data_IF_930943016991
#
_entry.id   IF_930943016991
#
_cell.length_a   1.000
_cell.length_b   1.000
_cell.length_c   1.000
_cell.angle_alpha   90.00
_cell.angle_beta   90.00
_cell.angle_gamma   90.00
#
_symmetry.space_group_name_H-M   'P 1'
#
loop_
_entity.id
_entity.type
_entity.pdbx_description
1 polymer ?
#
# COMPACT_ATOMS: atom_id res chain seq x y z
N UNK A 1 -7.53 6.80 -21.11
CA UNK A 1 -6.20 5.32 -20.60
C UNK A 1 -6.09 5.54 -19.27
N UNK A 2 -6.47 4.34 -18.70
CA UNK A 2 -6.12 4.19 -17.29
C UNK A 2 -4.81 4.34 -17.03
N UNK A 3 -4.09 4.40 -15.81
CA UNK A 3 -2.80 4.30 -15.62
C UNK A 3 -2.65 2.38 -15.23
N UNK A 4 -1.66 2.25 -15.29
CA UNK A 4 -1.08 0.86 -14.89
C UNK A 4 0.10 1.08 -14.03
N UNK A 5 -0.27 0.15 -12.96
CA UNK A 5 0.45 0.09 -11.60
C UNK A 5 1.06 -0.97 -11.27
N UNK A 6 2.00 -1.12 -10.49
CA UNK A 6 2.98 -2.02 -9.65
C UNK A 6 2.41 -2.77 -8.20
N UNK A 7 1.54 -3.46 -8.22
CA UNK A 7 1.48 -4.44 -6.85
C UNK A 7 2.81 -4.37 -6.02
N UNK A 8 3.66 -3.72 -4.96
CA UNK A 8 4.42 -3.68 -4.18
C UNK A 8 4.66 -5.24 -3.33
N UNK A 9 3.52 -5.94 -2.84
CA UNK A 9 3.54 -7.25 -2.46
C UNK A 9 3.93 -8.32 -3.20
N UNK A 10 2.70 -8.40 -5.04
CA UNK A 10 3.02 -9.56 -5.53
C UNK A 10 3.93 -9.33 -7.27
N UNK A 11 3.98 -7.69 -6.86
CA UNK A 11 5.32 -6.83 -8.07
C UNK A 11 4.56 -7.74 -9.23
N UNK A 12 2.70 -8.13 -9.30
CA UNK A 12 2.51 -7.66 -10.63
C UNK A 12 1.98 -6.46 -11.06
N UNK A 13 1.40 -6.41 -12.50
CA UNK A 13 0.73 -5.01 -12.73
C UNK A 13 -0.51 -5.37 -12.92
N UNK A 14 -1.44 -3.93 -13.02
CA UNK A 14 -2.75 -3.97 -12.72
C UNK A 14 -3.08 -2.81 -13.21
N UNK A 15 -4.38 -2.51 -13.56
CA UNK A 15 -4.79 -0.82 -13.55
C UNK A 15 -4.74 -0.13 -12.27
N UNK A 16 -4.91 0.85 -12.12
CA UNK A 16 -4.63 1.72 -10.94
C UNK A 16 -6.68 1.36 -10.29
N UNK A 17 -7.29 1.49 -10.39
CA UNK A 17 -8.75 0.84 -9.88
C UNK A 17 -8.82 -0.43 -8.99
N UNK A 18 -7.96 -1.54 -9.79
CA UNK A 18 -7.76 -2.81 -9.48
C UNK A 18 -6.64 -2.82 -7.98
N UNK A 19 -6.35 -1.75 -7.59
CA UNK A 19 -4.91 -1.38 -6.81
C UNK A 19 -5.65 -0.75 -5.53
N UNK A 20 -5.18 -0.94 -4.39
CA UNK A 20 -5.24 0.02 -3.02
C UNK A 20 -4.31 1.07 -3.35
N UNK A 21 -4.55 2.15 -3.67
CA UNK A 21 -3.30 3.11 -2.78
C UNK A 21 -3.12 3.22 -1.49
N UNK A 22 -1.65 3.25 -0.63
CA UNK A 22 -0.80 3.46 0.39
C UNK A 22 -0.25 4.25 0.47
N UNK A 23 -0.29 5.71 1.37
CA UNK A 23 0.12 6.78 2.09
C UNK A 23 0.76 6.48 3.52
N UNK A 24 1.96 6.89 3.57
CA UNK A 24 2.81 7.55 4.97
C UNK A 24 2.15 8.57 5.41
N UNK A 25 1.75 9.02 6.77
CA UNK A 25 1.41 10.21 7.73
C UNK A 25 2.46 9.84 8.63
N UNK A 26 3.42 10.68 9.23
CA UNK A 26 3.56 10.63 10.45
C UNK A 26 4.17 9.61 11.32
N UNK A 27 5.14 8.72 10.84
CA UNK A 27 5.16 7.28 10.24
C UNK A 27 4.04 6.06 10.28
N UNK A 28 3.18 6.44 9.92
CA UNK A 28 2.06 5.05 10.26
C UNK A 28 1.16 5.39 8.26
N UNK A 29 0.82 3.96 8.28
CA UNK A 29 0.29 3.87 6.59
C UNK A 29 -1.00 4.33 6.87
N UNK A 30 -1.53 4.97 5.54
CA UNK A 30 -2.52 5.16 5.94
C UNK A 30 -3.45 4.29 3.69
N UNK A 31 -4.37 3.79 4.12
CA UNK A 31 -5.33 3.41 2.61
C UNK A 31 -5.94 4.92 2.47
N UNK A 32 -5.94 5.17 1.06
CA UNK A 32 -6.09 6.02 0.49
C UNK A 32 -7.02 5.76 -0.92
N UNK A 33 -7.94 4.61 -0.73
CA UNK A 33 -9.21 4.77 -1.71
C UNK A 33 -9.18 5.21 -2.78
N UNK A 34 -9.25 6.55 -2.58
CA UNK A 34 -10.05 7.30 -4.03
C UNK A 34 -8.37 7.83 -3.87
N UNK A 35 -7.30 7.51 -4.00
CA UNK A 35 -6.40 7.92 -4.28
C UNK A 35 -5.97 9.77 -4.56
N UNK A 36 -6.57 10.52 -3.29
CA UNK A 36 -6.73 11.53 -3.52
C UNK A 36 -5.47 11.98 -1.95
N UNK A 37 -4.76 11.34 -1.08
CA UNK A 37 -4.06 11.98 -0.46
C UNK A 37 -3.15 12.26 -1.06
N UNK A 38 -1.94 13.57 -0.34
CA UNK A 38 -1.15 14.40 -0.98
C UNK A 38 0.04 13.59 -0.84
N UNK A 39 1.32 13.54 -1.33
CA UNK A 39 2.78 13.05 -1.32
C UNK A 39 3.03 11.63 -1.87
N UNK A 40 3.87 10.98 -1.80
CA UNK A 40 4.77 9.45 -2.32
C UNK A 40 3.09 8.71 -1.92
N UNK A 41 3.02 7.48 -3.27
CA UNK A 41 2.08 6.39 -2.89
C UNK A 41 2.91 5.24 -3.12
N UNK A 42 2.40 4.20 -2.69
CA UNK A 42 2.50 2.60 -2.99
C UNK A 42 1.27 2.28 -3.31
N UNK A 43 1.14 1.35 -4.32
CA UNK A 43 -0.32 0.78 -4.70
C UNK A 43 0.17 -0.84 -4.50
N UNK A 44 -0.83 -1.51 -4.12
CA UNK A 44 -0.43 -2.92 -3.46
C UNK A 44 -2.20 -3.54 -3.98
N UNK A 45 -2.39 -4.90 -4.29
CA UNK A 45 -3.48 -5.40 -4.14
C UNK A 45 -4.41 -5.22 -3.63
N UNK A 46 -5.91 -5.10 -3.02
CA UNK A 46 -6.45 -5.43 -1.54
C UNK A 46 -6.88 -6.86 -1.23
N UNK A 47 -5.50 -7.67 -1.10
CA UNK A 47 -5.90 -8.53 -0.95
C UNK A 47 -4.85 -8.72 0.90
N UNK A 48 -5.32 -9.60 1.34
CA UNK A 48 -4.49 -10.09 2.46
C UNK A 48 -2.84 -10.69 2.15
N UNK A 49 -3.21 -11.61 0.98
CA UNK A 49 -1.91 -12.15 0.67
C UNK A 49 -0.84 -11.36 0.47
N UNK A 50 -1.38 -9.89 -0.67
CA UNK A 50 -0.48 -9.28 -0.99
C UNK A 50 -0.11 -8.11 0.18
N UNK A 51 -1.44 -7.51 0.92
CA UNK A 51 -0.75 -7.05 1.68
C UNK A 51 0.39 -7.10 2.81
N UNK A 52 0.21 -8.36 3.54
CA UNK A 52 1.35 -9.37 4.15
C UNK A 52 2.43 -9.39 4.08
N UNK A 53 2.67 -9.41 2.21
CA UNK A 53 3.71 -9.70 1.52
C UNK A 53 4.64 -8.70 1.72
N UNK A 54 3.59 -7.38 1.68
CA UNK A 54 4.34 -6.14 1.28
C UNK A 54 4.65 -5.75 2.45
N UNK A 55 3.71 -5.92 3.81
CA UNK A 55 4.69 -5.46 5.26
C UNK A 55 5.65 -6.48 5.34
N UNK A 56 5.99 -7.75 5.16
CA UNK A 56 6.97 -8.81 5.48
C UNK A 56 8.47 -8.49 4.81
N UNK A 57 8.07 -8.14 3.70
CA UNK A 57 8.96 -7.85 2.75
C UNK A 57 9.80 -6.36 3.28
N UNK A 58 9.21 -5.49 3.76
CA UNK A 58 9.38 -4.05 3.99
C UNK A 58 9.13 -2.93 2.82
N UNK A 59 8.44 -3.54 1.72
CA UNK A 59 7.96 -2.93 0.42
C UNK A 59 7.16 -1.59 0.34
N UNK A 60 6.78 -1.21 1.48
CA UNK A 60 5.84 -0.35 1.81
C UNK A 60 6.87 1.26 2.32
N UNK A 61 8.05 1.13 3.28
CA UNK A 61 8.90 1.69 3.66
C UNK A 61 9.94 1.99 2.01
N UNK A 62 10.35 1.10 1.53
CA UNK A 62 10.82 1.11 0.25
C UNK A 62 10.12 2.27 -0.56
N UNK A 63 9.24 1.98 -1.27
CA UNK A 63 7.95 2.36 -1.91
C UNK A 63 7.92 3.57 -1.64
N UNK A 64 8.05 4.23 -0.49
CA UNK A 64 7.46 5.73 0.34
C UNK A 64 8.84 5.97 0.46
N UNK A 65 9.73 5.72 0.17
CA UNK A 65 10.99 6.00 0.91
C UNK A 65 10.85 6.84 2.72
N UNK A 66 10.14 6.06 3.56
CA UNK A 66 10.47 6.15 4.85
C UNK A 66 11.63 5.55 5.79
N UNK A 67 12.60 6.25 6.52
CA UNK A 67 14.12 6.28 6.27
C UNK A 67 13.87 5.75 7.98
N UNK A 68 12.57 5.78 8.28
CA UNK A 68 12.41 5.66 10.21
C UNK A 68 11.18 4.38 10.29
N UNK A 69 11.36 3.95 11.39
CA UNK A 69 10.25 3.07 11.63
C UNK A 69 8.67 3.62 11.08
N UNK A 70 8.22 2.39 10.86
CA UNK A 70 6.60 2.58 9.97
C UNK A 70 5.73 2.10 10.36
N UNK A 71 5.12 2.78 11.77
CA UNK A 71 3.89 1.46 11.91
C UNK A 71 3.23 1.05 10.56
N UNK A 72 2.93 -0.49 10.72
CA UNK A 72 2.40 -1.07 9.67
C UNK A 72 1.03 -1.75 10.68
N UNK A 73 1.50 -2.40 11.68
CA UNK A 73 -0.09 -2.85 12.74
C UNK A 73 -1.54 -1.99 12.39
N UNK A 74 -1.19 -0.94 12.50
CA UNK A 74 -2.98 0.10 12.51
C UNK A 74 -3.21 -0.49 11.00
N UNK A 75 -2.36 -0.41 10.08
CA UNK A 75 -2.95 -1.26 8.22
C UNK A 75 -3.84 -2.17 8.48
N UNK A 76 -2.60 -3.18 8.47
CA UNK A 76 -3.13 -4.19 8.95
C UNK A 76 -4.67 -4.98 9.45
N UNK A 77 -4.76 -4.58 10.60
CA UNK A 77 -6.25 -4.55 11.19
C UNK A 77 -7.20 -3.95 10.40
N UNK A 78 -7.36 -2.65 9.61
CA UNK A 78 -8.04 -2.32 8.82
C UNK A 78 -8.34 -3.06 7.36
N UNK A 79 -7.26 -3.80 6.54
CA UNK A 79 -7.46 -4.41 5.69
C UNK A 79 -7.94 -5.77 6.09
N UNK A 80 -8.17 -6.25 7.10
CA UNK A 80 -8.76 -7.42 7.25
C UNK A 80 -10.39 -7.48 7.20
N UNK A 81 -10.95 -6.44 6.82
CA UNK A 81 -12.70 -6.52 7.23
C UNK A 81 -12.85 -6.91 5.62
N UNK A 82 -12.19 -6.86 4.40
CA UNK A 82 -12.29 -6.74 3.10
C UNK A 82 -12.08 -8.58 2.38
N UNK A 83 -12.36 -9.52 3.01
CA UNK A 83 -11.90 -10.87 3.30
C UNK A 83 -13.25 -11.78 2.91
#
# INVERSE_FOLDING_TARGET
MEAVRTCVGCRARDLRSALLRVVERDGVLIADEKAVLPGRGAWVHDTHGCVDTAIRRRAFGRALRVSGPLDTQTFQNTHQRNG
#
